data_IF_742882557342
#
_entry.id   IF_742882557342
#
_cell.length_a   1.000
_cell.length_b   1.000
_cell.length_c   1.000
_cell.angle_alpha   90.00
_cell.angle_beta   90.00
_cell.angle_gamma   90.00
#
_symmetry.space_group_name_H-M   'P 1'
#
loop_
_entity.id
_entity.type
_entity.pdbx_description
1 polymer ?
#
# COMPACT_ATOMS: atom_id res chain seq x y z
N UNK A 1 -43.32 12.39 24.50
CA UNK A 1 -41.89 12.03 23.81
C UNK A 1 -41.79 12.37 21.51
N UNK A 2 -41.68 12.96 21.09
CA UNK A 2 -41.84 12.91 19.91
C UNK A 2 -41.09 12.65 18.64
N UNK A 3 -42.23 11.56 18.03
CA UNK A 3 -41.11 10.73 17.15
C UNK A 3 -40.54 11.50 15.92
N UNK A 4 -40.55 13.15 15.59
CA UNK A 4 -39.97 13.55 14.95
C UNK A 4 -38.21 13.53 15.39
N UNK A 5 -37.83 13.46 16.89
CA UNK A 5 -36.35 13.00 17.08
C UNK A 5 -35.33 12.08 16.86
N UNK A 6 -36.53 10.62 16.49
CA UNK A 6 -36.36 9.67 16.35
C UNK A 6 -35.89 9.52 14.54
N UNK A 7 -36.27 10.51 13.97
CA UNK A 7 -35.64 10.72 12.54
C UNK A 7 -34.33 11.15 11.82
N UNK A 8 -34.51 12.50 13.24
CA UNK A 8 -33.19 13.44 13.09
C UNK A 8 -32.03 11.95 13.73
N UNK A 9 -32.06 11.61 15.02
CA UNK A 9 -31.08 10.54 15.73
C UNK A 9 -31.00 9.51 14.57
N UNK A 10 -31.84 9.18 13.76
CA UNK A 10 -31.43 8.13 12.97
C UNK A 10 -30.34 8.49 11.66
N UNK A 11 -30.93 9.88 11.02
CA UNK A 11 -30.01 10.27 10.00
C UNK A 11 -28.61 10.42 10.46
N UNK A 12 -28.40 11.01 11.96
CA UNK A 12 -27.19 11.15 12.14
C UNK A 12 -26.41 10.98 12.68
N UNK A 13 -26.86 9.51 12.79
CA UNK A 13 -25.89 8.08 12.65
C UNK A 13 -25.71 7.33 11.82
N UNK A 14 -26.24 7.91 10.47
CA UNK A 14 -26.61 7.47 9.23
C UNK A 14 -25.24 8.25 8.44
N UNK A 15 -25.22 9.64 8.42
CA UNK A 15 -24.74 10.73 7.58
C UNK A 15 -24.04 11.42 8.37
N UNK A 16 -22.68 11.07 8.18
CA UNK A 16 -21.49 11.93 8.88
C UNK A 16 -21.35 13.40 8.18
N UNK A 17 -21.02 14.27 8.81
CA UNK A 17 -21.10 15.80 8.28
C UNK A 17 -19.56 16.67 8.68
N UNK A 18 -19.25 17.32 8.32
CA UNK A 18 -18.07 18.55 8.56
C UNK A 18 -18.71 18.94 9.75
N UNK A 19 -19.48 19.37 10.27
CA UNK A 19 -20.05 19.97 11.40
C UNK A 19 -20.30 19.30 12.60
N UNK A 20 -20.04 17.63 12.54
CA UNK A 20 -20.54 16.74 13.18
C UNK A 20 -18.83 16.45 14.07
N UNK A 21 -17.76 16.62 13.26
CA UNK A 21 -16.36 16.84 13.73
C UNK A 21 -16.30 17.48 15.21
N UNK A 22 -15.84 16.19 15.94
CA UNK A 22 -15.27 17.29 17.94
C UNK A 22 -14.21 16.66 17.80
N UNK A 23 -13.21 17.87 18.39
CA UNK A 23 -12.20 17.51 18.45
C UNK A 23 -11.57 16.99 19.64
N UNK A 24 -12.46 16.98 20.65
CA UNK A 24 -12.71 16.27 22.01
C UNK A 24 -12.57 15.26 21.80
N UNK A 25 -13.67 14.26 21.03
CA UNK A 25 -13.47 13.33 20.74
C UNK A 25 -12.46 12.31 19.52
N UNK A 26 -11.91 13.44 18.98
CA UNK A 26 -10.77 13.05 18.03
C UNK A 26 -9.72 13.01 19.22
N UNK A 27 -9.37 13.35 20.33
CA UNK A 27 -7.68 13.51 21.35
C UNK A 27 -8.59 12.31 22.13
N UNK A 28 -9.75 11.78 22.52
CA UNK A 28 -9.92 10.67 23.06
C UNK A 28 -8.77 9.36 22.39
N UNK A 29 -9.34 9.62 21.12
CA UNK A 29 -8.45 8.15 19.98
C UNK A 29 -7.07 8.76 19.66
N UNK A 30 -6.56 9.79 19.36
CA UNK A 30 -5.43 10.04 18.98
C UNK A 30 -4.01 10.07 20.38
N UNK A 31 -4.80 10.35 21.08
CA UNK A 31 -3.61 10.24 23.07
C UNK A 31 -3.76 9.25 23.44
N UNK A 32 -4.49 7.76 22.20
CA UNK A 32 -4.06 6.77 22.87
C UNK A 32 -2.46 6.06 22.65
N UNK A 33 -2.07 5.22 24.06
CA UNK A 33 -0.47 4.80 24.33
C UNK A 33 -1.04 3.44 23.53
N UNK A 34 0.36 3.12 22.74
CA UNK A 34 0.26 1.71 21.96
C UNK A 34 1.18 1.10 22.85
N UNK A 35 0.80 -0.32 23.70
CA UNK A 35 1.81 -1.38 24.85
C UNK A 35 2.19 -2.06 23.63
N UNK A 36 3.49 -1.95 24.45
CA UNK A 36 4.45 -3.16 23.53
C UNK A 36 4.13 -4.71 23.84
N UNK A 37 3.30 -5.18 24.70
CA UNK A 37 3.16 -6.00 25.45
C UNK A 37 2.06 -6.77 24.56
N UNK A 38 1.40 -6.08 24.06
CA UNK A 38 0.25 -6.32 23.34
C UNK A 38 0.30 -6.85 21.80
N UNK A 39 1.76 -6.76 21.04
CA UNK A 39 2.17 -7.18 19.96
C UNK A 39 3.49 -8.20 20.17
N UNK A 40 3.86 -9.17 20.63
CA UNK A 40 4.48 -10.07 20.86
C UNK A 40 5.21 -10.14 19.77
N UNK A 41 5.57 -9.84 18.74
CA UNK A 41 6.43 -10.51 17.75
C UNK A 41 7.08 -8.79 17.21
N UNK A 42 6.55 -7.78 17.78
CA UNK A 42 7.34 -6.28 17.88
C UNK A 42 8.34 -5.91 18.43
N UNK A 43 9.36 -5.53 18.16
CA UNK A 43 10.80 -5.26 18.86
C UNK A 43 10.32 -3.95 19.84
N UNK A 44 9.89 -2.62 19.34
CA UNK A 44 9.67 -1.82 20.26
C UNK A 44 8.78 -0.99 20.12
N UNK A 45 8.29 0.34 20.70
CA UNK A 45 6.89 1.13 19.85
C UNK A 45 7.96 2.20 20.48
N UNK A 46 7.98 2.83 19.48
CA UNK A 46 8.69 4.49 19.28
C UNK A 46 7.76 5.34 18.81
N UNK A 47 7.32 6.70 19.64
CA UNK A 47 6.48 7.62 19.48
C UNK A 47 5.15 6.87 19.02
N UNK A 48 4.44 5.33 19.84
CA UNK A 48 3.76 4.86 19.31
C UNK A 48 3.40 4.21 18.06
N UNK A 49 4.50 4.44 17.52
CA UNK A 49 5.00 3.56 15.95
C UNK A 49 5.47 2.56 16.55
N UNK A 50 4.88 0.97 16.20
CA UNK A 50 5.48 -0.17 16.12
C UNK A 50 6.26 -0.66 15.57
N UNK A 51 7.31 -0.98 15.90
CA UNK A 51 8.96 -1.19 15.06
C UNK A 51 9.12 -3.37 15.72
N UNK A 52 9.11 -3.75 14.02
CA UNK A 52 9.29 -5.36 13.83
C UNK A 52 11.02 -5.04 13.42
N UNK A 53 11.84 -6.26 13.84
CA UNK A 53 12.46 -6.70 12.73
C UNK A 53 12.00 -7.46 11.93
N UNK A 54 11.93 -7.48 10.62
CA UNK A 54 12.11 -8.53 9.58
C UNK A 54 12.35 -9.40 9.65
N UNK A 55 13.52 -9.88 10.49
CA UNK A 55 13.95 -10.96 10.46
C UNK A 55 13.31 -12.24 11.67
N UNK A 56 12.84 -11.57 12.56
CA UNK A 56 11.98 -11.80 13.51
C UNK A 56 10.40 -12.59 12.90
N UNK A 57 9.95 -11.46 12.56
CA UNK A 57 8.63 -11.83 11.64
C UNK A 57 8.72 -12.95 10.36
N UNK A 58 9.84 -13.11 9.89
CA UNK A 58 9.98 -14.19 8.83
C UNK A 58 10.07 -15.55 9.95
N UNK A 59 10.87 -15.60 10.52
CA UNK A 59 11.32 -16.81 11.24
C UNK A 59 9.95 -17.28 11.82
N UNK A 60 8.75 -15.76 12.61
CA UNK A 60 7.57 -16.09 13.38
C UNK A 60 6.70 -16.82 12.05
N UNK A 61 6.56 -16.57 10.93
CA UNK A 61 5.67 -16.78 9.93
C UNK A 61 6.19 -18.26 9.24
N UNK A 62 7.28 -19.31 9.68
CA UNK A 62 7.35 -20.41 9.18
C UNK A 62 6.82 -21.36 9.08
N UNK A 63 6.02 -21.42 10.66
CA UNK A 63 4.92 -21.99 10.90
C UNK A 63 3.32 -21.79 10.54
N UNK A 64 2.45 -22.13 10.20
CA UNK A 64 1.01 -21.85 9.95
C UNK A 64 0.03 -20.82 10.81
N UNK A 65 0.93 -22.17 12.63
CA UNK A 65 0.12 -20.89 12.91
C UNK A 65 0.81 -20.00 13.74
N UNK A 66 1.87 -19.53 13.61
CA UNK A 66 2.68 -18.54 13.52
C UNK A 66 2.10 -17.42 12.60
N UNK A 67 2.21 -17.86 11.30
CA UNK A 67 1.78 -17.14 9.71
C UNK A 67 0.39 -16.19 10.87
N UNK A 68 -0.31 -17.34 11.41
CA UNK A 68 -1.84 -16.61 11.73
C UNK A 68 -1.91 -15.87 13.05
N UNK A 69 -1.00 -15.99 13.84
CA UNK A 69 -0.57 -14.94 14.75
C UNK A 69 0.20 -13.72 14.22
N UNK A 70 0.83 -13.86 13.75
CA UNK A 70 1.55 -12.70 13.33
C UNK A 70 0.52 -11.42 11.99
N UNK A 71 -0.47 -12.55 11.37
CA UNK A 71 -1.31 -11.65 10.81
C UNK A 71 -2.09 -11.18 11.28
N UNK A 72 -2.98 -11.68 12.75
CA UNK A 72 -3.48 -11.03 13.73
C UNK A 72 -3.00 -9.99 14.31
N UNK A 73 -2.13 -10.27 14.57
CA UNK A 73 -0.85 -8.88 15.30
C UNK A 73 -1.06 -7.55 14.41
N UNK A 74 -0.64 -7.98 12.95
CA UNK A 74 -0.69 -6.98 11.96
C UNK A 74 -2.05 -6.26 11.38
N UNK A 75 -3.15 -7.30 11.72
CA UNK A 75 -4.43 -6.36 11.14
C UNK A 75 -4.91 -5.82 12.34
N UNK A 76 -4.54 -5.97 13.94
CA UNK A 76 -5.04 -5.47 14.84
C UNK A 76 -4.21 -4.56 14.89
N UNK A 77 -2.54 -3.99 14.27
CA UNK A 77 -1.76 -2.84 14.66
C UNK A 77 -2.48 -1.77 13.52
N UNK A 78 -3.09 -1.88 12.43
CA UNK A 78 -3.88 -1.24 11.39
C UNK A 78 -4.82 -1.31 11.76
N UNK A 79 -5.89 -1.94 12.23
CA UNK A 79 -7.47 -1.73 12.61
C UNK A 79 -7.30 -1.27 13.85
N UNK A 80 -7.40 -1.34 15.04
CA UNK A 80 -7.79 -1.14 16.52
C UNK A 80 -6.18 -0.20 16.77
N UNK A 81 -5.55 -0.73 16.43
CA UNK A 81 -4.07 -0.48 17.37
C UNK A 81 -3.66 1.18 16.42
N UNK A 82 -2.02 1.20 16.36
CA UNK A 82 -1.51 2.54 15.95
C UNK A 82 -1.69 2.91 14.58
N UNK A 83 -2.03 2.19 13.82
CA UNK A 83 -2.74 2.55 12.57
C UNK A 83 -1.53 2.87 11.25
N UNK A 84 -0.22 2.23 12.13
CA UNK A 84 1.16 2.32 11.23
C UNK A 84 2.07 1.28 12.24
N UNK A 85 3.12 0.26 11.24
CA UNK A 85 4.04 -0.54 11.40
C UNK A 85 5.39 0.03 10.49
N UNK A 86 6.48 -0.21 11.01
CA UNK A 86 7.60 -0.02 10.64
C UNK A 86 8.05 -1.73 10.75
N UNK A 87 8.79 -1.74 9.30
CA UNK A 87 9.46 -3.16 9.27
C UNK A 87 10.90 -2.72 9.11
N UNK A 88 12.04 -2.98 10.00
CA UNK A 88 13.44 -2.92 9.71
C UNK A 88 14.09 -3.67 9.26
N UNK A 89 14.92 -3.61 8.75
CA UNK A 89 15.96 -4.14 7.22
C UNK A 89 15.10 -5.29 6.62
N UNK A 90 13.68 -5.05 6.11
CA UNK A 90 13.02 -5.80 4.99
C UNK A 90 13.40 -6.17 4.09
N UNK A 91 14.21 -5.49 3.17
CA UNK A 91 15.49 -5.62 2.14
C UNK A 91 16.60 -5.89 3.16
N UNK A 92 17.63 -7.10 3.91
CA UNK A 92 19.04 -7.61 4.15
C UNK A 92 19.63 -7.19 2.70
N UNK A 93 19.52 -7.44 1.87
CA UNK A 93 20.44 -7.23 1.04
C UNK A 93 19.76 -6.05 -0.27
N UNK A 94 20.54 -4.63 0.15
CA UNK A 94 19.67 -3.19 -0.72
C UNK A 94 20.28 -3.59 -2.18
N UNK A 95 21.16 -4.73 -2.34
CA UNK A 95 21.43 -4.37 -3.95
C UNK A 95 20.28 -4.22 -5.12
N UNK A 96 19.22 -4.71 -4.78
CA UNK A 96 17.75 -5.01 -4.80
C UNK A 96 17.24 -3.85 -5.25
N UNK A 97 17.39 -2.85 -4.19
CA UNK A 97 16.49 -1.38 -3.98
C UNK A 97 17.69 -0.88 -5.18
N UNK A 98 19.25 -0.93 -5.16
CA UNK A 98 20.45 -0.21 -5.69
C UNK A 98 19.86 -0.38 -7.68
N UNK A 99 19.46 -1.57 -7.67
CA UNK A 99 18.89 -1.76 -8.99
C UNK A 99 17.47 -1.32 -9.38
N UNK A 100 16.85 -1.81 -8.82
CA UNK A 100 15.73 -0.90 -9.13
C UNK A 100 15.25 0.87 -8.98
N UNK A 101 16.32 1.25 -8.01
CA UNK A 101 16.53 3.06 -8.14
C UNK A 101 16.98 3.27 -9.35
N UNK A 102 18.37 2.87 -10.16
CA UNK A 102 18.80 3.18 -11.03
C UNK A 102 17.52 3.29 -12.06
N UNK A 103 16.96 2.15 -11.97
CA UNK A 103 15.58 2.01 -13.36
C UNK A 103 14.71 3.45 -13.34
N UNK A 104 14.17 3.45 -12.33
CA UNK A 104 13.64 4.58 -11.69
C UNK A 104 14.57 5.89 -12.08
N UNK A 105 15.43 6.30 -11.73
CA UNK A 105 16.17 7.03 -12.21
C UNK A 105 16.30 7.48 -13.28
N UNK A 106 16.74 6.40 -14.26
CA UNK A 106 16.61 6.65 -16.15
C UNK A 106 15.29 6.84 -16.56
N UNK A 107 13.82 6.31 -15.62
CA UNK A 107 13.01 7.13 -16.40
C UNK A 107 12.71 8.33 -15.96
N UNK A 108 13.14 9.07 -14.40
CA UNK A 108 12.81 10.27 -14.34
C UNK A 108 13.77 11.18 -15.14
N UNK A 109 14.84 10.53 -15.87
CA UNK A 109 15.82 11.41 -16.52
C UNK A 109 15.19 11.51 -18.05
N UNK A 110 14.52 10.37 -18.43
CA UNK A 110 13.78 10.33 -19.77
C UNK A 110 12.64 11.37 -19.62
N UNK A 111 11.67 11.25 -18.40
CA UNK A 111 10.34 12.06 -18.05
C UNK A 111 10.54 13.74 -18.06
N UNK A 112 11.91 13.65 -17.87
CA UNK A 112 12.97 15.52 -17.83
C UNK A 112 13.15 15.16 -19.76
N UNK A 113 13.65 14.44 -19.91
CA UNK A 113 14.06 15.18 -21.23
C UNK A 113 13.12 15.02 -22.47
N UNK A 114 11.98 14.57 -21.97
CA UNK A 114 10.85 14.03 -23.27
C UNK A 114 9.42 15.17 -22.72
N UNK A 115 9.55 15.86 -21.70
CA UNK A 115 8.81 16.89 -20.66
C UNK A 115 7.79 15.72 -20.62
N UNK A 116 7.61 14.59 -20.65
CA UNK A 116 6.66 13.61 -20.34
C UNK A 116 6.39 13.11 -18.93
N UNK A 117 5.16 13.57 -18.18
CA UNK A 117 4.89 13.10 -16.53
C UNK A 117 4.79 14.46 -16.05
N UNK A 118 5.12 14.59 -15.27
CA UNK A 118 4.17 15.55 -13.78
C UNK A 118 2.93 15.01 -12.91
N UNK A 119 2.67 15.61 -12.64
CA UNK A 119 1.19 15.56 -11.41
C UNK A 119 1.30 15.11 -10.26
N UNK A 120 2.66 15.42 -9.29
CA UNK A 120 2.17 15.59 -8.02
C UNK A 120 1.17 16.48 -7.56
N UNK A 121 -0.38 16.07 -7.47
CA UNK A 121 -1.60 16.73 -6.72
C UNK A 121 -1.01 17.65 -5.26
N UNK A 122 0.57 16.96 -4.45
CA UNK A 122 0.31 17.57 -3.53
C UNK A 122 1.65 18.82 -3.06
N UNK A 123 2.17 19.23 -4.38
CA UNK A 123 3.46 19.68 -4.46
C UNK A 123 3.64 21.04 -5.51
N UNK A 124 4.26 21.96 -5.35
CA UNK A 124 4.61 22.87 -6.47
C UNK A 124 5.80 22.10 -7.50
N UNK A 125 5.51 21.97 -8.99
CA UNK A 125 5.83 21.74 -10.03
C UNK A 125 7.20 21.98 -10.01
N UNK A 126 8.22 21.04 -10.18
CA UNK A 126 9.72 21.04 -9.62
C UNK A 126 10.00 20.67 -8.56
N UNK A 127 9.13 20.67 -6.86
CA UNK A 127 9.62 20.45 -6.01
C UNK A 127 10.09 19.06 -5.26
N UNK A 128 9.17 18.15 -6.90
CA UNK A 128 8.91 16.31 -5.97
C UNK A 128 9.14 16.39 -7.89
N UNK A 129 9.89 14.86 -7.67
CA UNK A 129 9.61 13.86 -8.95
C UNK A 129 8.96 12.42 -8.63
N UNK A 130 7.43 12.29 -9.58
CA UNK A 130 6.88 11.48 -9.40
C UNK A 130 7.19 10.32 -10.49
N UNK A 131 7.00 9.12 -10.36
CA UNK A 131 6.56 7.55 -11.14
C UNK A 131 5.25 6.93 -11.24
N UNK A 132 4.67 7.63 -11.72
CA UNK A 132 3.24 6.75 -12.09
C UNK A 132 3.43 5.45 -12.18
N UNK A 133 2.46 4.68 -11.89
CA UNK A 133 2.68 3.18 -12.50
C UNK A 133 4.39 2.42 -12.19
N UNK A 134 4.85 2.84 -11.59
CA UNK A 134 6.09 2.22 -11.23
C UNK A 134 6.17 0.82 -11.01
N UNK A 135 4.99 0.09 -10.63
CA UNK A 135 4.96 -1.25 -10.83
C UNK A 135 4.61 -1.87 -11.93
N UNK A 136 4.27 -1.55 -13.76
CA UNK A 136 4.12 -2.13 -13.95
C UNK A 136 5.67 -1.62 -15.31
N UNK A 137 5.89 -0.39 -14.66
CA UNK A 137 7.40 0.24 -15.88
C UNK A 137 8.44 -0.69 -15.00
N UNK A 138 8.72 -1.13 -13.48
CA UNK A 138 9.94 -1.96 -13.04
C UNK A 138 9.66 -3.06 -13.79
N UNK A 139 8.43 -3.81 -13.82
CA UNK A 139 8.15 -5.42 -14.28
C UNK A 139 8.56 -5.40 -15.68
N UNK A 140 8.50 -4.17 -16.35
CA UNK A 140 8.89 -4.58 -18.42
C UNK A 140 10.31 -3.73 -18.62
N UNK A 141 11.08 -3.22 -17.28
CA UNK A 141 12.25 -2.81 -17.70
C UNK A 141 13.35 -3.35 -17.25
N UNK A 142 12.87 -4.47 -16.35
CA UNK A 142 13.83 -5.38 -15.48
C UNK A 142 12.47 -6.56 -14.57
N UNK A 143 12.59 -7.77 -15.74
CA UNK A 143 11.61 -8.62 -14.78
C UNK A 143 11.89 -9.60 -13.91
N UNK A 144 13.55 -9.66 -13.97
CA UNK A 144 14.20 -10.94 -12.81
C UNK A 144 14.36 -9.64 -11.84
N UNK A 145 14.78 -8.27 -11.65
CA UNK A 145 14.76 -7.48 -10.38
C UNK A 145 13.64 -7.34 -10.04
N UNK A 146 12.35 -7.26 -10.65
CA UNK A 146 11.22 -6.76 -10.23
C UNK A 146 10.75 -8.09 -9.31
N UNK A 147 11.38 -9.29 -10.17
CA UNK A 147 10.61 -10.67 -9.08
C UNK A 147 11.81 -10.81 -7.61
N UNK A 148 12.70 -10.50 -8.25
CA UNK A 148 13.68 -10.32 -6.66
C UNK A 148 13.17 -9.17 -5.43
N UNK A 149 12.96 -8.50 -6.13
CA UNK A 149 12.14 -6.99 -4.95
C UNK A 149 10.71 -7.33 -4.63
N UNK A 150 9.77 -7.94 -5.34
CA UNK A 150 8.74 -8.20 -5.22
C UNK A 150 8.45 -9.96 -4.24
N UNK A 151 9.55 -10.42 -4.44
CA UNK A 151 9.64 -11.67 -3.71
C UNK A 151 9.61 -11.32 -2.13
N UNK A 152 9.77 -9.89 -1.80
CA UNK A 152 10.05 -9.81 -0.27
C UNK A 152 9.03 -10.44 0.77
N UNK A 153 9.25 -11.02 1.64
CA UNK A 153 7.93 -11.49 2.12
C UNK A 153 7.16 -10.60 3.63
N UNK A 154 8.08 -9.47 3.78
CA UNK A 154 7.39 -8.49 4.66
C UNK A 154 6.50 -7.58 3.77
N UNK A 155 6.53 -7.21 2.50
CA UNK A 155 5.44 -7.09 1.71
C UNK A 155 4.25 -7.56 1.32
N UNK A 156 4.38 -9.35 1.20
CA UNK A 156 3.48 -10.05 0.97
C UNK A 156 3.05 -9.75 2.34
N UNK A 157 2.95 -9.99 3.22
CA UNK A 157 2.86 -10.38 4.74
C UNK A 157 2.05 -9.34 5.39
N UNK A 158 2.48 -8.33 5.31
CA UNK A 158 1.63 -6.91 5.21
C UNK A 158 0.47 -6.34 4.47
N UNK A 159 0.42 -6.85 3.29
CA UNK A 159 -0.57 -7.01 2.55
C UNK A 159 -1.53 -7.53 2.41
N UNK A 160 -1.32 -9.14 2.89
CA UNK A 160 -2.12 -10.14 3.09
C UNK A 160 -3.08 -10.31 4.36
N UNK A 161 -2.37 -9.76 5.10
CA UNK A 161 -2.81 -9.91 6.82
C UNK A 161 -3.76 -8.71 7.24
N UNK A 162 -3.83 -7.78 6.51
CA UNK A 162 -4.54 -6.44 5.88
C UNK A 162 -6.21 -6.45 5.14
N UNK A 163 -5.62 -7.02 3.78
CA UNK A 163 -6.33 -7.14 2.67
C UNK A 163 -6.70 -8.62 1.91
N UNK A 164 -6.45 -9.56 2.61
CA UNK A 164 -6.42 -11.15 2.29
C UNK A 164 -6.02 -11.39 1.04
N UNK A 165 -5.70 -12.77 1.05
CA UNK A 165 -5.64 -12.96 -0.68
C UNK A 165 -6.04 -12.47 -1.77
N UNK A 166 -5.15 -12.77 -2.73
CA UNK A 166 -5.47 -11.80 -4.45
C UNK A 166 -5.26 -10.37 -3.90
N UNK A 167 -4.83 -9.88 -3.45
CA UNK A 167 -4.40 -8.53 -3.02
C UNK A 167 -4.05 -8.11 -4.71
N UNK A 168 -4.01 -6.21 -4.94
CA UNK A 168 -3.71 -6.17 -6.26
C UNK A 168 -2.80 -4.94 -5.60
N UNK A 169 -1.67 -5.34 -5.72
CA UNK A 169 -0.26 -4.27 -5.89
C UNK A 169 -0.47 -3.38 -7.08
N UNK A 170 -0.07 -1.87 -6.83
CA UNK A 170 -0.11 -1.05 -7.80
C UNK A 170 1.38 -0.53 -6.72
N UNK A 171 1.78 0.97 -7.50
CA UNK A 171 3.50 1.27 -6.83
C UNK A 171 3.95 2.75 -7.62
N UNK A 172 4.34 3.49 -6.79
CA UNK A 172 4.32 4.86 -7.71
C UNK A 172 5.68 5.51 -6.53
N UNK A 173 6.71 5.87 -7.13
CA UNK A 173 7.97 6.38 -6.78
C UNK A 173 7.97 7.62 -6.69
N UNK A 174 7.88 8.00 -5.22
CA UNK A 174 8.17 9.36 -4.59
C UNK A 174 9.38 9.90 -4.16
N UNK A 175 9.78 11.01 -5.15
CA UNK A 175 11.36 11.58 -4.79
C UNK A 175 10.83 13.16 -4.54
N UNK A 176 11.58 13.24 -2.67
CA UNK A 176 11.82 14.74 -2.82
C UNK A 176 12.89 15.33 -2.99
N UNK A 177 13.27 15.97 -3.29
CA UNK A 177 13.94 16.75 -3.86
C UNK A 177 14.72 18.10 -2.12
N UNK A 178 16.05 18.06 -1.77
CA UNK A 178 16.02 19.46 -1.11
C UNK A 178 15.52 20.35 -1.12
N UNK A 179 14.91 20.81 -0.22
CA UNK A 179 13.74 21.99 -0.04
C UNK A 179 12.55 22.00 -0.61
N UNK A 180 12.07 20.56 -0.76
CA UNK A 180 10.82 20.24 -0.49
C UNK A 180 10.32 20.88 0.35
N UNK A 181 8.48 20.81 0.04
CA UNK A 181 7.98 21.33 1.43
C UNK A 181 7.10 20.34 1.47
N UNK A 182 6.55 20.31 3.21
CA UNK A 182 5.65 19.08 3.73
C UNK A 182 4.12 19.55 2.65
N UNK A 183 3.32 18.60 3.14
CA UNK A 183 2.29 18.44 2.65
C UNK A 183 1.71 18.43 3.39
N UNK A 184 0.08 18.99 3.33
CA UNK A 184 -0.71 19.37 3.97
C UNK A 184 -1.54 17.87 4.26
N UNK A 185 -1.60 17.90 6.00
CA UNK A 185 -2.53 16.59 6.27
C UNK A 185 -3.63 16.01 5.01
N UNK A 186 -3.57 14.52 4.96
CA UNK A 186 -4.60 14.05 4.49
C UNK A 186 -4.81 12.53 5.25
N UNK A 187 -5.90 11.93 4.76
CA UNK A 187 -6.06 10.53 4.99
C UNK A 187 -5.95 10.54 2.92
N UNK A 188 -5.62 8.70 2.68
CA UNK A 188 -5.41 8.54 1.49
C UNK A 188 -7.01 8.34 0.67
N UNK A 189 -6.93 7.35 -0.25
CA UNK A 189 -7.72 6.90 -0.80
C UNK A 189 -8.51 6.32 -0.42
N UNK A 190 -9.93 5.74 -0.22
CA UNK A 190 -10.48 6.15 -1.60
C UNK A 190 -11.27 7.65 -1.34
N UNK A 191 -11.73 7.66 -0.12
CA UNK A 191 -12.72 9.04 0.45
C UNK A 191 -11.42 10.17 0.44
N UNK A 192 -10.22 10.11 0.83
CA UNK A 192 -8.99 11.38 1.14
C UNK A 192 -9.16 12.12 -0.22
N UNK A 193 -9.29 11.35 -1.55
CA UNK A 193 -9.89 12.39 -3.35
C UNK A 193 -10.70 13.25 -3.00
N UNK A 194 -11.76 13.12 -2.08
CA UNK A 194 -12.52 13.70 -2.61
C UNK A 194 -13.30 15.19 -1.65
N UNK A 195 -13.98 16.13 -1.86
CA UNK A 195 -14.41 16.92 -1.79
C UNK A 195 -15.61 16.81 -0.34
N UNK A 196 -15.70 17.64 0.71
CA UNK A 196 -16.38 16.88 1.88
C UNK A 196 -17.70 16.93 1.55
N UNK A 197 -18.56 18.03 0.34
CA UNK A 197 -19.79 17.96 -0.49
C UNK A 197 -19.74 16.18 -0.93
N UNK A 198 -18.70 15.70 -1.44
CA UNK A 198 -19.19 14.45 -2.22
C UNK A 198 -18.89 13.43 -0.71
N UNK A 199 -18.13 13.40 0.05
CA UNK A 199 -17.74 12.52 1.20
C UNK A 199 -19.14 12.47 2.42
N UNK A 200 -19.78 13.54 2.21
CA UNK A 200 -21.39 13.60 2.85
C UNK A 200 -22.36 12.81 2.21
N UNK A 201 -21.83 12.27 1.23
CA UNK A 201 -23.25 11.58 0.62
C UNK A 201 -23.24 9.89 0.62
N UNK A 202 -21.75 9.86 1.41
CA UNK A 202 -21.83 8.43 1.55
C UNK A 202 -22.29 7.84 3.01
N UNK A 203 -22.92 7.07 3.37
CA UNK A 203 -23.55 6.43 4.96
C UNK A 203 -22.10 5.88 5.16
N UNK A 204 -21.76 5.99 7.27
CA UNK A 204 -21.34 5.72 7.80
C UNK A 204 -20.73 4.78 7.67
N UNK A 205 -21.45 3.85 7.61
CA UNK A 205 -21.09 2.42 7.01
C UNK A 205 -19.35 2.20 5.80
N UNK A 206 -19.48 2.80 4.86
CA UNK A 206 -19.06 3.20 3.95
C UNK A 206 -17.43 3.87 3.85
N UNK A 207 -17.66 4.95 5.29
CA UNK A 207 -16.55 5.75 5.95
C UNK A 207 -15.50 4.21 6.62
N UNK A 208 -16.46 3.42 7.10
CA UNK A 208 -15.90 3.01 7.82
C UNK A 208 -14.84 1.26 7.17
N UNK A 209 -15.88 1.00 5.48
CA UNK A 209 -15.21 0.57 4.59
C UNK A 209 -14.13 0.96 4.11
N UNK A 210 -14.36 1.99 3.54
CA UNK A 210 -12.94 2.46 2.79
C UNK A 210 -11.84 2.13 3.26
N UNK A 211 -11.20 2.45 4.24
CA UNK A 211 -9.89 2.36 4.63
C UNK A 211 -9.38 1.00 5.12
N UNK A 212 -10.65 -0.30 4.96
CA UNK A 212 -10.45 -1.80 5.00
C UNK A 212 -9.81 -2.23 3.63
N UNK A 213 -10.43 -1.32 2.20
CA UNK A 213 -10.04 -1.71 1.26
C UNK A 213 -8.73 -1.68 0.48
N UNK A 214 -7.67 -0.48 1.47
CA UNK A 214 -6.55 0.07 0.81
C UNK A 214 -5.76 -0.07 1.92
N UNK A 215 -4.28 -0.59 1.87
CA UNK A 215 -3.32 -0.20 2.50
C UNK A 215 -1.98 0.45 1.95
N UNK A 216 -1.73 1.12 2.78
CA UNK A 216 -0.30 2.25 1.86
C UNK A 216 1.24 2.08 2.65
N UNK A 217 1.51 1.70 2.09
CA UNK A 217 3.07 1.16 2.12
C UNK A 217 4.15 1.90 1.66
N UNK A 218 5.45 2.18 2.20
CA UNK A 218 6.54 3.01 1.39
C UNK A 218 7.97 1.94 1.72
N UNK A 219 8.86 1.70 0.56
CA UNK A 219 9.82 1.45 0.66
C UNK A 219 11.02 2.49 0.79
N UNK A 220 11.65 2.62 1.86
CA UNK A 220 13.00 3.26 1.78
C UNK A 220 13.97 2.81 0.63
N UNK A 221 13.45 3.86 -0.33
CA UNK A 221 15.21 3.81 -1.06
C UNK A 221 16.53 4.40 -1.23
N UNK A 222 16.35 5.00 0.06
CA UNK A 222 17.62 5.72 0.92
C UNK A 222 17.78 5.96 1.93
N UNK A 223 18.78 6.06 2.80
CA UNK A 223 18.54 6.75 4.32
C UNK A 223 17.66 7.92 4.14
N UNK A 224 16.60 8.23 5.42
CA UNK A 224 15.96 9.18 5.43
C UNK A 224 15.71 9.41 7.05
N UNK A 225 16.47 10.29 7.26
CA UNK A 225 16.96 11.22 8.56
C UNK A 225 15.75 12.08 8.65
N UNK A 226 15.50 12.53 9.81
CA UNK A 226 14.69 13.56 10.33
C UNK A 226 14.68 15.10 9.69
N UNK A 227 15.99 15.31 8.91
CA UNK A 227 16.15 16.41 8.20
C UNK A 227 15.76 16.47 6.87
N UNK A 228 15.73 15.03 6.52
CA UNK A 228 15.54 14.49 4.92
C UNK A 228 13.92 15.03 4.70
N UNK A 229 12.93 14.75 5.90
CA UNK A 229 11.27 14.84 5.98
C UNK A 229 10.78 13.29 5.62
N UNK A 230 10.94 13.00 6.45
CA UNK A 230 10.39 11.12 6.23
C UNK A 230 8.90 12.04 6.50
N UNK A 231 7.93 10.47 6.31
CA UNK A 231 6.29 10.68 6.85
C UNK A 231 5.80 11.49 8.22
N UNK A 232 5.24 12.62 8.26
CA UNK A 232 4.65 12.56 9.30
C UNK A 232 3.53 11.59 9.33
N UNK A 233 3.23 10.91 10.81
CA UNK A 233 1.98 10.65 11.10
C UNK A 233 1.53 10.89 12.37
N UNK A 234 0.23 10.71 12.45
CA UNK A 234 -0.58 10.87 13.81
C UNK A 234 -1.23 9.27 13.79
N UNK A 235 -0.34 8.72 14.76
CA UNK A 235 -0.81 6.93 15.32
C UNK A 235 -2.11 6.97 15.93
N UNK A 236 -3.18 6.34 15.83
CA UNK A 236 -4.36 6.39 16.36
C UNK A 236 -5.95 6.69 15.34
N UNK A 237 -4.78 7.90 14.65
CA UNK A 237 -5.94 8.92 14.25
C UNK A 237 -7.31 8.22 13.00
N UNK A 238 -6.80 6.75 12.72
CA UNK A 238 -7.59 6.26 11.52
C UNK A 238 -9.16 6.13 11.99
N UNK A 239 -9.20 5.81 13.16
CA UNK A 239 -9.96 4.92 13.71
C UNK A 239 -11.22 6.12 14.31
N UNK A 240 -10.64 7.18 14.34
CA UNK A 240 -11.55 8.02 14.31
C UNK A 240 -12.71 8.70 13.01
N UNK A 241 -13.90 8.02 12.96
CA UNK A 241 -15.18 7.82 12.12
C UNK A 241 -15.62 8.84 11.18
N UNK A 242 -15.62 10.30 11.21
CA UNK A 242 -15.63 11.41 10.78
C UNK A 242 -14.42 11.78 10.34
N UNK A 243 -13.34 11.43 10.41
CA UNK A 243 -12.16 11.66 10.08
C UNK A 243 -11.85 12.11 8.69
N UNK A 244 -12.22 11.55 7.61
CA UNK A 244 -12.41 11.87 6.46
C UNK A 244 -12.78 13.50 5.94
N UNK A 245 -13.60 13.93 7.01
CA UNK A 245 -14.30 15.37 6.91
C UNK A 245 -13.08 16.04 7.88
N UNK A 246 -12.64 15.87 8.86
CA UNK A 246 -12.25 16.44 10.01
C UNK A 246 -10.78 17.04 9.67
N UNK A 247 -10.43 16.66 8.94
CA UNK A 247 -9.03 17.14 8.07
C UNK A 247 -9.69 19.21 7.47
N UNK A 248 -10.37 19.32 6.96
CA UNK A 248 -11.16 20.47 6.42
C UNK A 248 -11.47 21.26 7.43
N UNK A 249 -11.48 20.96 9.30
CA UNK A 249 -11.72 22.28 9.75
C UNK A 249 -10.12 22.50 10.57
N UNK A 250 -9.94 23.98 10.42
CA UNK A 250 -8.67 24.36 10.82
C UNK A 250 -7.88 23.62 12.28
N UNK A 251 -8.94 23.34 13.06
CA UNK A 251 -8.41 23.22 14.74
C UNK A 251 -8.11 21.61 14.53
N UNK A 252 -8.30 20.64 13.62
CA UNK A 252 -7.46 19.48 13.19
C UNK A 252 -6.19 19.45 12.87
N UNK A 253 -6.35 20.72 11.79
CA UNK A 253 -4.82 20.83 10.68
C UNK A 253 -3.90 21.83 11.97
N UNK A 254 -4.71 22.24 13.10
CA UNK A 254 -3.28 22.41 14.20
C UNK A 254 -3.20 21.70 14.95
N UNK A 255 -4.20 20.78 15.32
CA UNK A 255 -3.87 19.53 16.15
C UNK A 255 -2.35 18.64 15.56
N UNK A 256 -2.53 18.16 13.99
CA UNK A 256 -1.89 17.55 13.42
C UNK A 256 -0.77 18.07 13.66
N UNK A 257 -0.47 19.37 13.21
CA UNK A 257 0.61 20.09 12.64
C UNK A 257 1.63 20.37 14.43
N UNK A 258 0.98 20.32 15.44
CA UNK A 258 1.76 19.96 17.13
C UNK A 258 1.77 18.43 17.47
N UNK A 259 1.28 17.98 16.55
CA UNK A 259 0.84 16.38 17.59
C UNK A 259 1.41 14.88 16.72
N UNK A 260 1.93 15.55 15.14
CA UNK A 260 2.50 14.64 14.26
C UNK A 260 3.57 14.20 14.99
N UNK A 261 4.21 12.84 14.70
CA UNK A 261 5.16 12.31 14.82
C UNK A 261 5.84 11.58 13.57
N UNK A 262 7.14 11.77 13.63
CA UNK A 262 8.49 11.28 12.47
C UNK A 262 9.45 10.14 12.92
N UNK A 263 9.98 8.86 12.69
CA UNK A 263 10.89 8.20 12.43
C UNK A 263 11.92 8.42 11.49
N UNK A 264 13.35 8.33 11.46
CA UNK A 264 14.10 8.01 10.66
C UNK A 264 13.64 6.70 10.13
N UNK A 265 13.71 6.59 9.25
CA UNK A 265 14.28 5.49 8.30
C UNK A 265 15.45 5.05 7.07
N UNK A 266 15.91 3.79 7.60
CA UNK A 266 17.67 3.37 6.68
C UNK A 266 17.04 2.95 5.28
N UNK A 267 17.74 3.05 4.47
CA UNK A 267 17.23 2.28 3.09
C UNK A 267 17.13 0.54 3.22
N UNK A 268 16.28 0.19 2.94
CA UNK A 268 15.82 -1.56 2.77
C UNK A 268 14.55 -1.98 4.39
N UNK A 269 14.52 -0.22 4.79
CA UNK A 269 12.98 -0.11 5.69
C UNK A 269 11.72 -0.49 4.89
N UNK A 270 10.60 -0.91 5.36
CA UNK A 270 9.47 -1.22 4.74
C UNK A 270 8.43 -0.06 6.02
N UNK A 271 7.67 0.73 6.21
CA UNK A 271 6.50 1.25 6.44
C UNK A 271 5.34 0.92 6.10
N UNK A 272 4.60 0.94 6.44
CA UNK A 272 2.78 0.65 6.16
C UNK A 272 2.45 1.09 7.05
N UNK A 273 1.03 1.82 6.91
CA UNK A 273 0.11 2.37 7.94
C UNK A 273 -1.81 1.92 6.81
N UNK A 274 -2.25 2.24 7.79
CA UNK A 274 -3.86 2.37 7.16
C UNK A 274 -4.24 3.40 6.45
N UNK A 275 -4.79 3.61 5.35
CA UNK A 275 -4.78 4.76 4.54
C UNK A 275 -5.71 5.73 5.25
N UNK A 276 -6.54 5.48 6.33
CA UNK A 276 -7.55 6.65 7.24
C UNK A 276 -6.06 7.23 8.45
N UNK A 277 -5.48 6.60 8.49
CA UNK A 277 -4.13 7.29 9.17
C UNK A 277 -3.93 8.96 8.60
N UNK A 278 -4.03 10.20 9.92
CA UNK A 278 -3.71 11.32 9.28
C UNK A 278 -1.95 11.16 8.96
N UNK A 279 -1.60 11.24 7.38
CA UNK A 279 -0.16 11.62 7.50
C UNK A 279 -0.11 12.62 6.58
N UNK A 280 1.35 13.18 6.53
CA UNK A 280 1.56 13.90 5.39
C UNK A 280 3.19 13.51 4.93
N UNK A 281 3.88 13.84 3.57
CA UNK A 281 5.57 14.33 3.43
C UNK A 281 5.84 15.31 4.23
N UNK A 282 6.81 14.78 4.85
CA UNK A 282 7.85 16.20 5.81
C UNK A 282 8.75 17.24 5.05
N UNK A 283 8.91 17.66 5.70
CA UNK A 283 9.74 19.10 4.40
C UNK A 283 11.31 18.47 4.46
N UNK A 284 11.22 18.43 3.38
CA UNK A 284 13.09 18.12 2.86
C UNK A 284 13.93 19.28 3.37
N UNK A 285 15.02 19.12 4.54
CA UNK A 285 15.64 20.13 5.25
C UNK A 285 16.81 20.30 4.73
N UNK A 286 17.75 18.80 4.62
CA UNK A 286 18.89 18.47 3.86
C UNK A 286 19.35 19.30 2.68
N UNK A 287 20.69 18.94 2.42
CA UNK A 287 21.05 19.83 1.08
C UNK A 287 21.72 18.67 -0.02
N UNK A 288 21.00 17.71 0.39
CA UNK A 288 21.86 16.91 -0.55
C UNK A 288 21.35 15.00 -0.58
N UNK A 289 20.20 14.95 0.16
CA UNK A 289 19.59 14.08 0.15
C UNK A 289 18.15 14.21 -0.49
N UNK A 290 18.38 13.59 -2.28
CA UNK A 290 17.07 13.17 -2.77
C UNK A 290 16.29 12.25 -1.85
N UNK A 291 15.13 12.57 -1.15
CA UNK A 291 14.28 11.41 -0.36
C UNK A 291 13.47 10.93 -0.81
N UNK A 292 14.06 9.39 -1.91
CA UNK A 292 12.98 8.24 -2.48
C UNK A 292 12.54 7.36 -1.66
N UNK A 293 11.11 7.22 -2.31
CA UNK A 293 10.67 5.66 -1.81
C UNK A 293 9.63 5.62 -2.51
N UNK A 294 9.59 4.36 -2.84
CA UNK A 294 8.60 3.35 -3.33
C UNK A 294 7.47 3.30 -2.44
N UNK A 295 6.28 3.88 -3.36
CA UNK A 295 5.12 3.91 -2.36
C UNK A 295 4.47 2.72 -2.71
N UNK A 296 4.08 1.87 -1.67
CA UNK A 296 2.89 0.32 -2.34
C UNK A 296 1.58 0.78 -1.87
N UNK A 297 0.63 1.03 -2.79
CA UNK A 297 -0.76 1.04 -3.09
C UNK A 297 -1.32 0.00 -3.32
N UNK A 298 -1.59 -1.18 -1.86
CA UNK A 298 -2.12 -2.29 -2.25
C UNK A 298 -3.78 -2.13 -1.84
N UNK A 299 -4.13 -2.70 -2.93
CA UNK A 299 -6.23 -2.84 -2.86
C UNK A 299 -6.66 -4.36 -2.52
N UNK A 300 -7.53 -4.12 -1.85
CA UNK A 300 -8.15 -5.83 -1.48
C UNK A 300 -8.86 -6.06 -2.97
N UNK A 301 -8.89 -7.41 -3.35
CA UNK A 301 -9.41 -8.10 -4.44
C UNK A 301 -10.99 -7.62 -4.74
N UNK A 302 -11.76 -7.22 -3.39
CA UNK A 302 -12.70 -6.47 -3.69
C UNK A 302 -13.08 -4.92 -3.69
N UNK A 303 -11.78 -4.11 -3.96
CA UNK A 303 -11.58 -3.14 -4.06
C UNK A 303 -11.36 -2.46 -5.19
N UNK A 304 -11.26 -1.21 -5.64
CA UNK A 304 -10.97 -0.48 -6.67
C UNK A 304 -9.55 0.12 -6.57
N UNK A 305 -8.43 -0.63 -7.22
CA UNK A 305 -7.60 0.19 -7.04
C UNK A 305 -6.85 1.55 -7.65
N UNK A 306 -6.08 2.33 -7.22
CA UNK A 306 -5.91 3.67 -7.85
C UNK A 306 -5.58 3.87 -9.03
N UNK A 307 -4.83 3.20 -9.63
CA UNK A 307 -4.36 3.03 -11.30
C UNK A 307 -4.61 1.62 -12.09
N UNK A 308 -5.16 1.74 -13.29
CA UNK A 308 -5.54 0.28 -13.95
C UNK A 308 -3.63 0.04 -14.37
N UNK A 309 -3.34 -1.53 -14.00
CA UNK A 309 -2.11 -2.00 -14.59
C UNK A 309 -2.41 -2.66 -15.49
N UNK A 310 -1.20 -2.95 -16.59
CA UNK A 310 -1.33 -4.62 -17.65
C UNK A 310 -0.39 -5.72 -16.89
N UNK A 311 -1.87 -6.38 -16.27
CA UNK A 311 -1.38 -7.25 -15.74
C UNK A 311 -0.76 -8.91 -16.71
N UNK A 312 -1.38 -8.67 -17.48
CA UNK A 312 -1.52 -9.22 -18.84
C UNK A 312 0.00 -9.24 -19.44
N UNK A 313 0.34 -8.01 -19.71
CA UNK A 313 1.34 -7.58 -19.84
C UNK A 313 2.60 -7.73 -19.17
N UNK A 314 2.88 -7.35 -17.79
CA UNK A 314 3.54 -8.06 -17.00
C UNK A 314 3.76 -9.40 -16.71
N UNK A 315 2.46 -10.02 -16.33
CA UNK A 315 2.69 -12.06 -16.87
C UNK A 315 3.55 -12.31 -17.58
N UNK A 316 3.21 -11.66 -18.83
CA UNK A 316 4.27 -12.57 -19.91
C UNK A 316 5.51 -12.24 -19.71
N UNK A 317 5.63 -10.94 -19.20
CA UNK A 317 7.24 -10.32 -19.20
C UNK A 317 7.85 -10.88 -18.10
N UNK A 318 7.23 -11.72 -16.80
CA UNK A 318 7.58 -11.75 -15.30
C UNK A 318 7.82 -13.42 -15.55
N UNK A 319 7.33 -13.93 -15.91
CA UNK A 319 7.14 -15.76 -16.28
C UNK A 319 8.71 -16.39 -16.65
N UNK A 320 9.49 -15.71 -17.62
CA UNK A 320 10.58 -16.04 -18.05
C UNK A 320 11.85 -15.90 -17.11
N UNK A 321 11.51 -14.70 -16.37
CA UNK A 321 12.47 -14.42 -15.59
C UNK A 321 12.45 -15.51 -13.85
N UNK A 322 10.97 -15.71 -13.79
CA UNK A 322 11.02 -16.45 -12.99
C UNK A 322 11.31 -17.61 -12.98
N UNK A 323 11.55 -18.28 -14.00
CA UNK A 323 12.03 -19.45 -14.19
C UNK A 323 13.58 -19.62 -14.34
N UNK A 324 13.74 -18.65 -14.92
CA UNK A 324 15.40 -18.79 -14.82
C UNK A 324 15.66 -18.28 -12.99
N UNK A 325 15.00 -18.14 -12.37
CA UNK A 325 15.10 -17.27 -10.77
C UNK A 325 14.86 -18.77 -10.19
N UNK A 326 14.57 -19.88 -10.64
CA UNK A 326 14.23 -21.09 -9.43
C UNK A 326 15.63 -21.23 -9.27
N UNK A 327 15.63 -21.91 -8.23
CA UNK A 327 16.82 -21.98 -6.86
C UNK A 327 17.49 -20.95 -6.86
N UNK A 328 17.40 -19.98 -6.71
CA UNK A 328 17.49 -18.75 -6.36
C UNK A 328 16.97 -17.85 -5.31
N UNK A 329 15.77 -18.13 -6.24
CA UNK A 329 14.34 -18.10 -5.19
C UNK A 329 13.21 -19.12 -4.64
N UNK A 330 13.17 -18.68 -3.41
CA UNK A 330 12.18 -20.43 -3.02
C UNK A 330 10.61 -20.20 -3.55
N UNK A 331 9.98 -21.27 -3.53
CA UNK A 331 8.39 -21.35 -3.96
C UNK A 331 7.54 -20.31 -3.21
N UNK A 332 7.98 -19.92 -2.26
CA UNK A 332 7.09 -18.96 -1.34
C UNK A 332 7.44 -17.59 -1.99
N UNK A 333 9.15 -17.30 -2.17
CA UNK A 333 8.90 -15.67 -2.78
C UNK A 333 9.14 -15.48 -4.49
N UNK A 334 8.77 -16.63 -5.09
CA UNK A 334 8.29 -16.71 -6.14
C UNK A 334 6.48 -16.21 -6.51
N UNK A 335 6.04 -16.97 -5.16
CA UNK A 335 4.65 -16.72 -4.55
C UNK A 335 4.01 -15.25 -4.64
N UNK A 336 5.54 -14.56 -3.64
CA UNK A 336 4.97 -13.17 -3.35
C UNK A 336 4.99 -12.09 -4.72
N UNK A 337 6.16 -12.77 -5.95
CA UNK A 337 6.65 -11.64 -6.87
C UNK A 337 5.28 -12.15 -7.75
N UNK A 338 4.73 -13.58 -7.91
CA UNK A 338 3.67 -13.39 -8.72
C UNK A 338 2.36 -12.65 -8.20
N UNK A 339 2.23 -12.69 -7.08
CA UNK A 339 0.63 -11.90 -5.70
C UNK A 339 1.15 -10.26 -6.48
N UNK A 340 2.30 -10.32 -6.70
CA UNK A 340 2.28 -8.79 -6.84
C UNK A 340 1.83 -8.20 -8.81
N UNK A 341 2.11 -9.16 -9.20
CA UNK A 341 1.89 -9.00 -10.70
C UNK A 341 0.81 -9.04 -11.27
N UNK A 342 -0.02 -10.98 -11.26
CA UNK A 342 -0.78 -11.68 -11.30
C UNK A 342 -2.37 -11.32 -10.98
N UNK A 343 -3.08 -11.11 -11.78
CA UNK A 343 -4.46 -11.21 -11.35
C UNK A 343 -5.15 -12.08 -10.61
N UNK A 344 -5.20 -12.06 -8.79
CA UNK A 344 -5.17 -13.02 -8.26
C UNK A 344 -6.81 -13.19 -8.15
N UNK A 345 -7.46 -12.50 -8.13
CA UNK A 345 -9.50 -12.29 -8.44
C UNK A 345 -9.60 -13.01 -9.52
N UNK A 346 -11.11 -13.84 -9.24
CA UNK A 346 -11.21 -14.50 -10.57
C UNK A 346 -12.35 -13.33 -11.22
N UNK A 347 -13.01 -12.05 -10.38
CA UNK A 347 -13.48 -11.14 -10.78
C UNK A 347 -13.22 -9.96 -11.00
N UNK A 348 -13.41 -9.05 -12.33
CA UNK A 348 -14.92 -9.34 -13.20
C UNK A 348 -13.94 -10.38 -13.72
N UNK A 349 -15.28 -10.89 -15.00
CA UNK A 349 -15.00 -11.89 -16.31
C UNK A 349 -16.39 -11.93 -16.83
N UNK A 350 -16.15 -12.12 -17.75
CA UNK A 350 -17.59 -12.56 -18.87
C UNK A 350 -17.97 -14.00 -18.36
N UNK A 351 -18.77 -14.37 -17.45
CA UNK A 351 -19.60 -15.56 -17.65
C UNK A 351 -20.06 -16.19 -18.67
N UNK A 352 -20.18 -15.73 -20.07
CA UNK A 352 -20.67 -16.49 -20.86
C UNK A 352 -19.32 -17.47 -21.71
N UNK A 353 -18.17 -16.90 -21.58
CA UNK A 353 -16.98 -17.32 -21.97
C UNK A 353 -15.92 -17.56 -21.55
N UNK A 354 -16.32 -17.20 -20.52
CA UNK A 354 -14.90 -17.97 -19.33
C UNK A 354 -16.01 -18.41 -17.78
N UNK A 355 -16.74 -19.59 -18.37
CA UNK A 355 -17.67 -20.22 -17.12
C UNK A 355 -16.59 -20.62 -16.16
N UNK A 356 -17.16 -21.16 -14.84
CA UNK A 356 -16.11 -21.54 -13.69
C UNK A 356 -16.45 -23.01 -13.89
N UNK A 357 -14.95 -23.62 -14.70
CA UNK A 357 -15.13 -25.01 -15.31
C UNK A 357 -13.86 -25.62 -14.11
N UNK A 358 -14.65 -26.60 -13.53
CA UNK A 358 -14.01 -27.69 -12.53
C UNK A 358 -14.14 -26.67 -11.31
N UNK A 359 -15.11 -26.15 -10.54
CA UNK A 359 -14.66 -24.90 -9.31
C UNK A 359 -16.20 -24.03 -9.80
N UNK A 360 -15.70 -23.35 -8.65
CA UNK A 360 -16.98 -22.46 -8.35
C UNK A 360 -16.92 -20.80 -9.21
N UNK A 361 -15.84 -20.49 -9.12
CA UNK A 361 -15.05 -19.73 -10.24
C UNK A 361 -14.18 -20.00 -11.42
N UNK A 362 -13.82 -19.47 -12.34
CA UNK A 362 -13.27 -19.21 -13.33
C UNK A 362 -11.40 -18.78 -12.65
N UNK A 363 -10.59 -19.72 -13.70
CA UNK A 363 -9.26 -19.86 -13.45
C UNK A 363 -8.52 -18.54 -13.27
N UNK A 364 -8.04 -18.10 -11.94
CA UNK A 364 -7.17 -16.49 -12.20
C UNK A 364 -6.35 -16.81 -13.15
N UNK A 365 -5.66 -15.48 -13.02
CA UNK A 365 -4.31 -15.55 -13.65
C UNK A 365 -3.11 -15.43 -13.14
N UNK A 366 -2.87 -15.89 -11.58
CA UNK A 366 -2.11 -16.09 -10.55
C UNK A 366 -2.04 -17.73 -10.70
N UNK A 367 -3.62 -18.05 -10.60
CA UNK A 367 -3.42 -19.78 -10.85
C UNK A 367 -3.24 -20.03 -12.04
N UNK A 368 -2.69 -20.04 -12.89
CA UNK A 368 -2.49 -20.06 -14.57
C UNK A 368 -1.04 -19.95 -14.14
N UNK A 369 -0.45 -19.27 -13.67
CA UNK A 369 1.05 -19.26 -13.90
C UNK A 369 1.86 -19.85 -12.73
N UNK A 370 0.90 -19.72 -11.87
CA UNK A 370 1.18 -21.43 -10.87
C UNK A 370 1.54 -22.32 -11.50
N UNK A 371 0.15 -23.07 -12.40
CA UNK A 371 0.29 -24.16 -13.19
C UNK A 371 1.35 -24.41 -13.75
N UNK A 372 1.44 -23.24 -14.85
CA UNK A 372 2.53 -23.06 -15.98
C UNK A 372 3.88 -23.00 -15.56
N UNK A 373 4.47 -22.94 -14.14
CA UNK A 373 5.62 -22.97 -13.50
C UNK A 373 5.27 -24.47 -12.99
N UNK A 374 4.86 -24.86 -12.54
CA UNK A 374 5.23 -26.51 -11.76
C UNK A 374 4.48 -27.14 -12.83
N UNK A 375 4.13 -27.20 -14.01
CA UNK A 375 4.50 -28.21 -15.16
C UNK A 375 5.55 -27.74 -15.99
N UNK A 376 6.31 -26.70 -15.54
CA UNK A 376 7.23 -25.97 -16.38
C UNK A 376 6.98 -25.93 -17.61
N UNK A 377 6.05 -25.34 -17.81
CA UNK A 377 5.67 -24.87 -19.58
C UNK A 377 6.71 -23.87 -20.51
N UNK A 378 6.93 -24.01 -21.81
CA UNK A 378 7.46 -23.21 -22.39
C UNK A 378 6.50 -21.38 -22.75
N UNK A 379 7.72 -20.67 -22.46
CA UNK A 379 7.62 -19.37 -22.53
C UNK A 379 6.18 -19.15 -23.55
N UNK A 380 6.49 -19.59 -24.94
CA UNK A 380 5.42 -19.72 -25.67
C UNK A 380 3.88 -19.90 -25.56
N UNK A 381 3.95 -21.36 -24.61
CA UNK A 381 2.18 -21.85 -24.29
C UNK A 381 2.02 -21.01 -23.62
N UNK A 382 2.74 -20.36 -22.25
CA UNK A 382 1.71 -19.45 -21.25
C UNK A 382 1.92 -18.63 -21.83
N UNK A 383 2.16 -17.38 -22.87
CA UNK A 383 1.68 -16.22 -23.11
C UNK A 383 0.81 -16.68 -24.30
N UNK A 384 0.60 -17.70 -24.88
CA UNK A 384 -0.65 -18.16 -25.65
C UNK A 384 -1.80 -18.38 -24.82
N UNK A 385 -1.80 -18.95 -23.43
CA UNK A 385 -2.75 -19.27 -22.78
C UNK A 385 -3.51 -18.40 -22.12
N UNK A 386 -2.36 -17.33 -21.42
CA UNK A 386 -2.50 -15.74 -20.96
C UNK A 386 -3.67 -15.15 -21.86
N UNK A 387 -2.78 -15.10 -23.31
CA UNK A 387 -3.28 -14.17 -24.37
C UNK A 387 -5.62 -14.57 -24.25
N UNK A 388 -5.31 -15.87 -24.66
CA UNK A 388 -6.70 -16.60 -24.65
C UNK A 388 -7.37 -16.31 -22.99
N UNK A 389 -6.91 -16.44 -22.08
CA UNK A 389 -8.02 -16.03 -20.95
C UNK A 389 -8.28 -14.93 -20.67
N UNK A 390 -7.69 -13.65 -21.21
CA UNK A 390 -7.52 -12.00 -21.34
C UNK A 390 -8.52 -11.86 -22.42
N UNK A 391 -8.81 -12.53 -23.43
CA UNK A 391 -9.51 -12.32 -24.23
C UNK A 391 -11.26 -12.90 -23.92
N UNK A 392 -10.71 -14.10 -23.29
CA UNK A 392 -12.32 -14.92 -22.47
C UNK A 392 -13.18 -13.47 -21.57
N UNK A 393 -12.40 -12.97 -20.66
CA UNK A 393 -12.35 -12.46 -19.32
C UNK A 393 -13.18 -11.04 -19.95
N UNK A 394 -12.59 -10.07 -21.06
CA UNK A 394 -13.06 -8.80 -21.37
C UNK A 394 -14.39 -8.84 -22.17
N UNK A 395 -14.42 -9.89 -23.29
CA UNK A 395 -14.83 -9.62 -24.58
C UNK A 395 -16.16 -10.25 -24.57
#
# INVERSE_FOLDING_TARGET
MKTDNLRKLRADRVWLTEDSCDLGDFRKVAEKTTALADYPTADAVEKNILIYDSAKVVAAIASPEGRRAVFAEICEAFGEGPGVVVFKRAYRDTGVIDCASAIFDEIIEEQHRTATGGGDHFAKPGANDRIWNSLEKHCLADPENFAEYYANPIVAIASEAWLGPSYQMTAQVNRVNPGGAAQSAHRDYHLGFQSSKVIERFPAHVHRLSPVLTLQGAVAHCDMPLESGPTLFLPHSQTYEPGYLALKRQEFKDYFETHHVQLPLEKGDVVFFNPALFHAAGTNRSTDIKRVANLLQVSSAFGRAMETVNRERMSAKLFPALKALRGKLSETEIGNAVAACAEGYSFPTNLDRDPPLGGLAPKTQTQLMHEALEENWDDARFLSALAQQSERRLS
#
